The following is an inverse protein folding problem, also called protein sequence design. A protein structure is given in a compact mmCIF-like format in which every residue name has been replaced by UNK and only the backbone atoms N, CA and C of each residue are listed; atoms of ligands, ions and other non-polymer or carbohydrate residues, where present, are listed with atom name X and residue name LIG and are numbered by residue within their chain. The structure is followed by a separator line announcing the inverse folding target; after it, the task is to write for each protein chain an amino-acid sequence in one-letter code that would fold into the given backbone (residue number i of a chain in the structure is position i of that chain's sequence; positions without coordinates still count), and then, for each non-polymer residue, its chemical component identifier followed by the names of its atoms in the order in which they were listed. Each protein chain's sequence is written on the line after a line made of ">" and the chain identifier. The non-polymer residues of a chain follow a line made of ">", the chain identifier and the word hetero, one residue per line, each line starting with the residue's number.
data_IF_636450326883
#
_entry.id   IF_636450326883
#
_cell.length_a   1.000
_cell.length_b   1.000
_cell.length_c   1.000
_cell.angle_alpha   90.00
_cell.angle_beta   90.00
_cell.angle_gamma   90.00
#
_symmetry.space_group_name_H-M   'P 1'
#
loop_
_entity.id
_entity.type
_entity.pdbx_description
1 polymer ?
#
# COMPACT_ATOMS: atom_id res chain seq x y z
N UNK A 1 72.03 -6.19 -39.65
CA UNK A 1 71.53 -5.60 -40.22
C UNK A 1 70.23 -4.73 -38.93
N UNK A 2 70.35 -3.62 -39.26
CA UNK A 2 68.86 -2.79 -38.54
C UNK A 2 68.23 -2.56 -38.92
N UNK A 3 67.26 -2.55 -39.35
CA UNK A 3 65.65 -1.75 -39.64
C UNK A 3 65.60 -0.57 -39.05
N UNK A 4 65.76 0.42 -39.62
CA UNK A 4 65.09 2.14 -39.26
C UNK A 4 63.74 2.23 -39.55
N UNK A 5 62.68 2.22 -38.74
CA UNK A 5 61.72 2.85 -39.19
C UNK A 5 61.13 4.18 -38.88
N UNK A 6 60.62 4.82 -39.72
CA UNK A 6 60.53 6.43 -39.63
C UNK A 6 59.03 6.44 -39.18
N UNK A 7 58.75 8.00 -38.53
CA UNK A 7 57.46 8.67 -38.01
C UNK A 7 56.19 8.10 -38.93
N UNK A 8 55.43 7.84 -37.88
CA UNK A 8 53.90 8.23 -37.97
C UNK A 8 53.02 8.76 -36.94
N UNK A 9 53.04 10.00 -37.24
CA UNK A 9 51.96 10.54 -36.29
C UNK A 9 50.40 10.11 -35.93
N UNK A 10 50.65 10.01 -34.46
CA UNK A 10 49.05 9.87 -34.10
C UNK A 10 48.18 10.90 -33.21
N UNK A 11 47.10 11.27 -33.83
CA UNK A 11 46.18 12.83 -33.22
C UNK A 11 46.15 12.85 -31.82
N UNK A 12 46.00 13.93 -31.45
CA UNK A 12 45.83 14.20 -30.05
C UNK A 12 44.31 14.05 -29.30
N UNK A 13 44.39 13.16 -28.51
CA UNK A 13 43.66 13.18 -27.75
C UNK A 13 42.62 14.05 -27.42
N UNK A 14 41.49 14.23 -27.89
CA UNK A 14 40.52 15.47 -27.27
C UNK A 14 39.98 14.80 -25.87
N UNK A 15 40.27 15.47 -24.80
CA UNK A 15 39.83 15.29 -23.85
C UNK A 15 38.13 15.68 -23.99
N UNK A 16 37.05 14.99 -23.73
CA UNK A 16 36.07 15.41 -23.38
C UNK A 16 35.71 14.87 -22.22
N UNK A 17 35.51 16.01 -21.14
CA UNK A 17 34.58 15.92 -20.09
C UNK A 17 33.57 14.65 -19.83
N UNK A 18 33.48 13.65 -19.96
CA UNK A 18 32.37 12.84 -19.24
C UNK A 18 31.33 13.86 -18.52
N UNK A 19 29.86 14.51 -18.51
CA UNK A 19 29.64 14.72 -17.34
C UNK A 19 29.51 13.95 -16.52
N UNK A 20 29.52 14.15 -15.42
CA UNK A 20 29.23 12.94 -14.18
C UNK A 20 27.42 12.37 -13.83
N UNK A 21 27.15 10.74 -14.66
CA UNK A 21 25.93 10.15 -14.64
C UNK A 21 25.46 10.88 -13.49
N UNK A 22 24.68 11.75 -12.85
CA UNK A 22 24.13 11.64 -11.57
C UNK A 22 23.20 10.33 -11.95
N UNK A 23 22.94 9.24 -11.51
CA UNK A 23 22.78 8.29 -11.12
C UNK A 23 22.40 8.45 -9.48
N UNK A 24 20.92 9.69 -9.56
CA UNK A 24 20.23 9.84 -8.54
C UNK A 24 19.35 8.76 -8.22
N UNK A 25 19.83 7.67 -7.44
CA UNK A 25 19.24 6.70 -6.54
C UNK A 25 17.98 7.34 -5.94
N UNK A 26 17.16 7.17 -6.42
CA UNK A 26 15.75 7.08 -5.97
C UNK A 26 16.04 6.50 -5.06
N UNK A 27 15.37 7.21 -3.58
CA UNK A 27 15.67 6.36 -1.89
C UNK A 27 13.98 5.33 -2.18
N UNK A 28 14.41 4.66 -1.95
CA UNK A 28 13.61 3.65 -1.64
C UNK A 28 12.10 4.05 -0.72
N UNK A 29 11.04 3.31 -1.58
CA UNK A 29 9.89 4.07 -1.29
C UNK A 29 9.83 3.93 0.39
N UNK A 30 9.07 5.03 1.19
CA UNK A 30 9.38 4.99 2.00
C UNK A 30 8.15 4.09 2.98
N UNK A 31 8.34 3.14 3.85
CA UNK A 31 8.01 1.67 4.48
C UNK A 31 6.27 2.46 4.71
N UNK A 32 6.20 3.75 5.11
CA UNK A 32 4.97 4.74 5.53
C UNK A 32 3.96 4.26 4.16
N UNK A 33 4.39 4.63 3.33
CA UNK A 33 3.48 4.51 2.35
C UNK A 33 2.87 3.10 1.95
N UNK A 34 3.78 2.09 2.23
CA UNK A 34 2.98 0.65 2.50
C UNK A 34 1.99 0.29 2.94
N UNK A 35 2.47 0.46 4.50
CA UNK A 35 1.49 0.21 5.52
C UNK A 35 0.08 1.39 5.16
N UNK A 36 -0.03 2.11 5.22
CA UNK A 36 -0.81 2.66 4.66
C UNK A 36 -1.54 2.35 3.57
N UNK A 37 -1.25 2.02 2.24
CA UNK A 37 -2.08 1.51 1.30
C UNK A 37 -2.44 0.18 2.18
N UNK A 38 -2.17 -0.95 2.99
CA UNK A 38 -2.43 -2.25 3.27
C UNK A 38 -3.48 -1.58 4.26
N UNK A 39 -3.48 -0.73 5.54
CA UNK A 39 -4.54 0.00 6.08
C UNK A 39 -6.25 0.06 4.91
N UNK A 40 -5.68 0.64 4.15
CA UNK A 40 -6.77 1.19 3.27
C UNK A 40 -7.30 0.19 2.33
N UNK A 41 -6.38 -0.97 2.01
CA UNK A 41 -7.15 -2.03 1.45
C UNK A 41 -7.85 -2.76 2.01
N UNK A 42 -7.43 -2.76 3.23
CA UNK A 42 -8.27 -3.69 4.51
C UNK A 42 -9.92 -2.68 4.69
N UNK A 43 -10.08 -1.61 4.80
CA UNK A 43 -11.34 -0.56 5.17
C UNK A 43 -11.88 -0.67 3.72
N UNK A 44 -10.83 -0.91 2.38
CA UNK A 44 -12.20 -1.28 0.88
C UNK A 44 -12.77 -2.40 0.98
N UNK A 45 -12.16 -4.05 1.68
CA UNK A 45 -13.03 -4.67 1.83
C UNK A 45 -13.80 -4.86 2.89
N UNK A 46 -14.01 -4.03 3.89
CA UNK A 46 -14.97 -3.84 4.57
C UNK A 46 -16.26 -3.27 3.67
N UNK A 47 -16.09 -1.99 3.71
CA UNK A 47 -17.20 -0.97 2.38
C UNK A 47 -17.44 -1.91 0.97
N UNK A 48 -17.00 -2.58 0.74
CA UNK A 48 -17.21 -3.38 -0.70
C UNK A 48 -17.77 -4.43 0.31
N UNK A 49 -17.80 -5.04 1.37
CA UNK A 49 -18.95 -6.14 1.93
C UNK A 49 -20.09 -6.09 2.16
N UNK A 50 -20.28 -4.37 2.72
CA UNK A 50 -21.48 -3.61 2.92
C UNK A 50 -21.83 -3.75 2.21
N UNK A 51 -21.26 -3.34 0.72
CA UNK A 51 -21.96 -2.83 -0.60
C UNK A 51 -22.91 -3.90 -1.27
N UNK A 52 -21.70 -4.67 -1.45
CA UNK A 52 -22.19 -6.01 -2.02
C UNK A 52 -23.43 -6.75 -1.13
N UNK A 53 -23.39 -6.67 -0.29
CA UNK A 53 -24.54 -6.99 0.69
C UNK A 53 -25.91 -6.08 0.63
N UNK A 54 -25.90 -5.08 0.27
CA UNK A 54 -26.78 -3.89 -0.01
C UNK A 54 -27.42 -3.60 1.56
N UNK A 55 -26.12 -2.87 2.00
CA UNK A 55 -26.01 -2.53 3.61
C UNK A 55 -26.82 -1.44 3.75
N UNK A 56 -27.43 -1.64 5.01
CA UNK A 56 -27.92 0.05 4.90
C UNK A 56 -27.71 0.27 6.46
N UNK A 57 -27.82 1.80 6.63
CA UNK A 57 -27.65 1.68 8.27
C UNK A 57 -28.23 0.96 9.15
N UNK A 58 -27.23 0.46 10.67
CA UNK A 58 -27.78 -0.33 11.21
C UNK A 58 -27.61 -1.75 10.91
N UNK A 59 -26.74 -2.12 9.48
CA UNK A 59 -26.27 -3.75 9.33
C UNK A 59 -25.18 -3.88 9.88
N UNK A 60 -25.39 -4.86 10.19
CA UNK A 60 -24.49 -6.08 10.88
C UNK A 60 -23.78 -7.01 10.63
N UNK A 61 -22.43 -6.67 10.13
CA UNK A 61 -21.25 -7.83 9.60
C UNK A 61 -20.94 -8.20 11.05
N UNK A 62 -21.35 -9.94 10.72
CA UNK A 62 -21.18 -10.74 11.85
C UNK A 62 -19.70 -11.29 11.89
N UNK A 63 -18.90 -11.40 13.43
CA UNK A 63 -17.70 -12.21 13.40
C UNK A 63 -17.28 -13.26 12.13
N UNK A 64 -18.13 -13.94 12.14
CA UNK A 64 -18.44 -15.24 10.61
C UNK A 64 -18.16 -14.51 9.64
N UNK A 65 -18.63 -13.64 9.43
CA UNK A 65 -18.99 -12.25 7.83
C UNK A 65 -17.06 -12.10 8.09
N UNK A 66 -16.68 -11.72 8.84
CA UNK A 66 -15.28 -10.98 8.98
C UNK A 66 -14.30 -11.81 8.60
N UNK A 67 -14.53 -13.17 9.59
CA UNK A 67 -13.55 -13.86 9.28
C UNK A 67 -13.73 -14.52 7.64
N UNK A 68 -15.02 -14.75 6.73
CA UNK A 68 -14.76 -15.16 5.62
C UNK A 68 -14.80 -13.80 4.91
N UNK A 69 -14.50 -13.25 4.47
CA UNK A 69 -15.13 -11.55 4.07
C UNK A 69 -13.79 -11.33 3.90
N UNK A 70 -12.45 -10.75 5.07
CA UNK A 70 -11.84 -10.26 5.10
C UNK A 70 -10.16 -10.94 5.80
N UNK A 71 -10.60 -11.93 6.98
CA UNK A 71 -10.15 -12.35 7.48
C UNK A 71 -8.88 -13.46 6.86
N UNK A 72 -9.78 -14.58 5.94
CA UNK A 72 -9.35 -15.61 5.23
C UNK A 72 -8.35 -15.01 4.18
N UNK A 73 -8.61 -13.64 3.81
CA UNK A 73 -8.10 -12.47 3.15
C UNK A 73 -6.57 -12.60 3.56
N UNK A 74 -6.62 -12.24 4.56
CA UNK A 74 -5.54 -11.45 5.03
C UNK A 74 -4.06 -12.25 5.52
N UNK A 75 -2.78 -12.17 5.36
CA UNK A 75 -1.99 -13.05 5.65
C UNK A 75 -1.70 -12.67 7.92
N UNK A 76 -1.13 -13.38 8.31
CA UNK A 76 -1.03 -13.15 9.65
C UNK A 76 -0.09 -11.90 10.37
N UNK A 77 1.24 -11.78 8.91
CA UNK A 77 1.38 -10.06 8.85
C UNK A 77 0.91 -9.08 9.02
N UNK A 78 -0.55 -8.72 8.55
CA UNK A 78 -1.55 -7.74 8.38
C UNK A 78 -2.50 -7.53 9.44
N UNK A 79 -2.19 -8.29 10.57
CA UNK A 79 -3.27 -7.92 11.29
C UNK A 79 -3.28 -6.94 12.32
N UNK A 80 -1.71 -6.44 12.67
CA UNK A 80 -1.84 -5.00 12.87
C UNK A 80 -2.51 -3.79 12.23
N UNK A 81 -2.35 -4.09 10.41
CA UNK A 81 -3.06 -3.11 9.50
C UNK A 81 -4.72 -3.11 10.00
N UNK A 82 -5.24 -4.76 10.33
CA UNK A 82 -6.63 -5.10 10.21
C UNK A 82 -6.90 -4.31 11.50
N UNK A 83 -6.17 -4.13 12.86
CA UNK A 83 -6.47 -3.57 14.21
C UNK A 83 -6.89 -1.77 13.53
N UNK A 84 -5.68 -1.47 13.30
CA UNK A 84 -5.49 -0.07 12.50
C UNK A 84 -7.14 0.34 11.20
N UNK A 85 -7.14 -0.31 10.30
CA UNK A 85 -8.45 -0.22 10.04
C UNK A 85 -9.20 -0.17 10.83
N UNK A 86 -9.86 -1.01 11.82
CA UNK A 86 -11.12 -0.75 12.34
C UNK A 86 -11.40 -0.07 13.40
N UNK A 87 -10.08 0.57 13.90
CA UNK A 87 -9.48 1.73 14.93
C UNK A 87 -10.06 3.11 13.91
N UNK A 88 -9.57 2.97 13.00
CA UNK A 88 -9.58 4.54 11.87
C UNK A 88 -11.51 3.91 11.16
N UNK A 89 -11.84 3.26 11.11
CA UNK A 89 -13.38 3.62 10.49
C UNK A 89 -14.16 3.95 11.36
N UNK A 90 -14.16 3.09 13.24
CA UNK A 90 -14.24 3.70 14.22
C UNK A 90 -14.56 4.93 14.69
N UNK A 91 -13.24 5.49 14.46
CA UNK A 91 -12.64 6.83 14.76
C UNK A 91 -13.65 7.91 13.94
N UNK A 92 -13.70 7.32 12.58
CA UNK A 92 -14.14 8.08 11.22
C UNK A 92 -16.04 8.20 11.44
N UNK A 93 -16.17 7.04 12.73
CA UNK A 93 -17.89 6.56 12.76
C UNK A 93 -18.40 6.42 11.46
N UNK A 94 -17.78 5.58 10.78
CA UNK A 94 -18.35 4.97 9.84
C UNK A 94 -18.79 3.42 10.21
N UNK A 95 -18.24 3.43 10.55
CA UNK A 95 -18.83 1.41 11.66
C UNK A 95 -18.62 1.68 13.55
N UNK A 96 -19.39 1.26 13.68
CA UNK A 96 -19.13 0.28 15.23
C UNK A 96 -19.12 -1.04 15.84
N UNK A 97 -18.03 -1.10 16.54
CA UNK A 97 -17.52 -2.35 16.78
C UNK A 97 -18.22 -2.66 18.07
N UNK A 98 -19.01 -3.61 18.33
CA UNK A 98 -19.18 -4.44 19.32
C UNK A 98 -18.75 -4.92 20.75
N UNK A 99 -19.21 -5.04 21.45
CA UNK A 99 -18.46 -5.45 22.78
C UNK A 99 -17.31 -7.04 22.04
N UNK A 100 -17.71 -7.68 21.44
CA UNK A 100 -17.19 -8.80 21.30
C UNK A 100 -15.54 -8.49 20.29
N UNK A 101 -15.62 -7.23 19.72
CA UNK A 101 -14.29 -6.70 19.19
C UNK A 101 -14.23 -6.75 17.91
N UNK A 102 -15.46 -7.70 17.06
CA UNK A 102 -15.11 -8.32 15.60
C UNK A 102 -16.27 -8.19 15.23
N UNK A 103 -17.41 -7.79 15.74
CA UNK A 103 -18.78 -7.72 15.22
C UNK A 103 -18.86 -5.92 14.61
N UNK A 104 -19.27 -6.11 13.33
CA UNK A 104 -19.28 -4.46 13.09
C UNK A 104 -20.59 -4.09 12.78
N UNK A 105 -21.18 -2.48 13.02
CA UNK A 105 -22.23 -2.44 12.45
C UNK A 105 -21.86 -0.97 11.70
N UNK A 106 -22.79 -1.16 10.81
CA UNK A 106 -22.55 0.29 9.72
C UNK A 106 -23.75 1.41 10.51
N UNK A 107 -22.91 2.69 10.36
CA UNK A 107 -23.32 3.43 10.53
C UNK A 107 -24.12 4.45 9.83
N UNK A 108 -25.21 5.28 9.89
CA UNK A 108 -25.65 6.17 9.22
C UNK A 108 -24.23 6.95 8.08
N UNK A 109 -23.58 7.21 8.82
CA UNK A 109 -22.33 7.99 8.34
C UNK A 109 -21.52 7.07 7.14
N UNK A 110 -21.56 5.54 7.58
CA UNK A 110 -20.49 4.75 6.88
C UNK A 110 -21.84 4.50 5.08
N UNK A 111 -23.06 4.50 5.66
CA UNK A 111 -24.06 3.68 4.75
C UNK A 111 -24.05 4.82 3.71
N UNK A 112 -24.09 6.57 3.63
CA UNK A 112 -24.00 7.46 3.09
C UNK A 112 -22.85 7.29 2.16
N UNK A 113 -21.84 6.62 2.46
CA UNK A 113 -20.66 6.56 1.79
C UNK A 113 -20.67 5.01 0.45
N UNK A 114 -21.77 4.28 0.91
CA UNK A 114 -21.25 3.36 0.12
C UNK A 114 -21.92 3.22 -1.60
#
# INVERSE_FOLDING_TARGET
>A
MKPSYSDRKTTPKKNYPNPPQNFTRKAPPKKENLETLQVNDIKTMFMHWFKSSNALAGHVMTKADVVKAILKKLDSKQDKFFTRAMDELTNESIIEVQTDGVTLVLTQKGADLL
#
